data_IF_623339557047
#
_entry.id   IF_623339557047
#
_cell.length_a   1.000
_cell.length_b   1.000
_cell.length_c   1.000
_cell.angle_alpha   90.00
_cell.angle_beta   90.00
_cell.angle_gamma   90.00
#
_symmetry.space_group_name_H-M   'P 1'
#
loop_
_entity.id
_entity.type
_entity.pdbx_description
1 polymer ?
#
# COMPACT_ATOMS: atom_id res chain seq x y z
N UNK A 1 17.83 36.40 0.75
CA UNK A 1 16.77 35.91 0.99
C UNK A 1 14.95 35.02 0.32
N UNK A 2 15.07 36.04 -0.80
CA UNK A 2 14.10 35.14 -1.35
C UNK A 2 14.59 33.99 -2.30
N UNK A 3 15.53 34.33 -2.89
CA UNK A 3 16.49 32.47 -3.39
C UNK A 3 16.35 31.72 -1.96
N UNK A 4 16.56 31.69 -1.11
CA UNK A 4 16.50 30.60 -0.34
C UNK A 4 15.63 30.00 -0.09
N UNK A 5 14.15 31.02 0.00
CA UNK A 5 13.11 30.50 -0.10
C UNK A 5 11.95 29.50 -0.69
N UNK A 6 12.55 30.04 -1.85
CA UNK A 6 12.48 29.52 -3.48
C UNK A 6 13.00 28.29 -3.76
N UNK A 7 14.56 28.13 -3.32
CA UNK A 7 14.60 26.28 -3.03
C UNK A 7 14.12 25.77 -2.30
N UNK A 8 13.99 25.89 -0.83
CA UNK A 8 13.17 25.31 -0.29
C UNK A 8 11.75 24.69 -0.71
N UNK A 9 11.00 25.58 -1.36
CA UNK A 9 10.16 25.09 -2.03
C UNK A 9 9.84 24.58 -3.34
N UNK A 10 11.18 24.49 -3.87
CA UNK A 10 11.25 23.85 -5.06
C UNK A 10 11.93 21.98 -4.54
N UNK A 11 12.57 22.41 -3.49
CA UNK A 11 12.78 21.00 -2.44
C UNK A 11 12.02 20.07 -2.04
N UNK A 12 11.24 20.55 -1.72
CA UNK A 12 9.66 20.07 -0.99
C UNK A 12 8.87 19.83 -1.96
N UNK A 13 8.32 20.46 -2.71
CA UNK A 13 7.52 19.78 -4.19
C UNK A 13 8.13 18.60 -4.69
N UNK A 14 9.36 18.89 -4.98
CA UNK A 14 10.02 17.08 -5.88
C UNK A 14 10.75 16.55 -4.49
N UNK A 15 10.43 16.70 -3.74
CA UNK A 15 10.68 15.80 -2.35
C UNK A 15 9.22 14.92 -2.31
N UNK A 16 8.24 15.64 -2.41
CA UNK A 16 6.79 15.57 -2.64
C UNK A 16 6.37 14.47 -3.37
N UNK A 17 6.71 14.67 -4.72
CA UNK A 17 6.40 14.10 -5.58
C UNK A 17 7.39 12.91 -5.79
N UNK A 18 8.61 13.03 -5.90
CA UNK A 18 9.26 11.33 -5.87
C UNK A 18 8.78 10.43 -4.97
N UNK A 19 8.19 11.07 -3.81
CA UNK A 19 8.24 10.27 -2.74
C UNK A 19 6.82 9.67 -3.13
N UNK A 20 5.74 10.31 -3.69
CA UNK A 20 4.08 9.92 -3.95
C UNK A 20 4.58 8.88 -4.98
N UNK A 21 5.31 8.97 -5.86
CA UNK A 21 5.52 8.05 -7.33
C UNK A 21 6.03 6.89 -6.58
N UNK A 22 7.12 6.91 -5.79
CA UNK A 22 7.97 5.90 -5.74
C UNK A 22 7.38 5.00 -4.71
N UNK A 23 6.67 5.48 -3.71
CA UNK A 23 5.27 4.98 -2.73
C UNK A 23 4.21 4.41 -3.54
N UNK A 24 3.83 4.81 -4.25
CA UNK A 24 2.50 3.77 -5.53
C UNK A 24 3.25 2.79 -6.05
N UNK A 25 4.63 2.72 -6.99
CA UNK A 25 5.56 1.82 -7.13
C UNK A 25 5.74 0.65 -6.26
N UNK A 26 6.39 0.96 -4.91
CA UNK A 26 6.41 0.08 -3.72
C UNK A 26 4.57 -0.92 -3.71
N UNK A 27 3.58 -0.02 -3.12
CA UNK A 27 3.03 -0.59 -2.82
C UNK A 27 2.51 -1.64 -4.48
N UNK A 28 2.60 -1.49 -5.20
CA UNK A 28 2.00 -2.25 -6.38
C UNK A 28 2.89 -3.51 -6.37
N UNK A 29 3.91 -3.35 -5.98
CA UNK A 29 5.10 -4.71 -6.40
C UNK A 29 4.95 -5.32 -4.51
N UNK A 30 4.58 -4.71 -3.85
CA UNK A 30 4.53 -5.16 -2.51
C UNK A 30 2.74 -4.74 -2.23
N UNK A 31 1.40 -5.52 -2.30
CA UNK A 31 0.25 -5.55 -2.25
C UNK A 31 0.27 -5.49 -0.93
N UNK A 32 -0.58 -4.66 -0.17
CA UNK A 32 -0.63 -5.04 1.46
C UNK A 32 -1.39 -6.13 1.80
N UNK A 33 -2.25 -7.04 0.87
CA UNK A 33 -2.96 -7.99 1.29
C UNK A 33 -2.67 -9.40 0.71
N UNK A 34 -1.95 -10.07 1.25
CA UNK A 34 -1.90 -11.33 0.89
C UNK A 34 -2.85 -12.35 1.24
N UNK A 35 -2.68 -13.84 0.65
CA UNK A 35 -3.18 -14.80 1.72
C UNK A 35 -3.16 -15.05 2.99
N UNK A 36 -1.65 -15.15 2.99
CA UNK A 36 -1.00 -15.96 4.60
C UNK A 36 -1.66 -14.24 5.63
N UNK A 37 -1.61 -12.78 5.13
CA UNK A 37 -2.29 -11.65 6.05
C UNK A 37 -3.83 -12.26 6.20
N UNK A 38 -4.56 -12.52 5.29
CA UNK A 38 -5.98 -12.97 5.73
C UNK A 38 -5.86 -13.99 6.89
N UNK A 39 -5.24 -15.03 6.42
CA UNK A 39 -4.90 -16.31 7.21
C UNK A 39 -4.79 -15.77 8.55
N UNK A 40 -4.02 -15.35 8.80
CA UNK A 40 -3.63 -15.03 10.15
C UNK A 40 -4.77 -14.16 10.65
N UNK A 41 -5.31 -12.85 10.36
CA UNK A 41 -6.46 -11.85 10.67
C UNK A 41 -7.59 -12.75 10.97
N UNK A 42 -7.89 -14.08 9.90
CA UNK A 42 -9.10 -15.16 10.51
C UNK A 42 -8.65 -15.61 11.64
N UNK A 43 -7.46 -16.39 11.59
CA UNK A 43 -6.58 -17.09 12.75
C UNK A 43 -6.69 -16.06 14.32
N UNK A 44 -6.72 -14.90 13.88
CA UNK A 44 -6.94 -13.91 15.33
C UNK A 44 -8.14 -13.80 15.82
N UNK A 45 -9.01 -14.30 14.74
CA UNK A 45 -10.81 -14.11 15.42
C UNK A 45 -11.19 -15.19 15.92
N UNK A 46 -10.35 -16.44 16.19
CA UNK A 46 -10.23 -17.36 16.18
C UNK A 46 -11.00 -18.42 15.38
N UNK A 47 -10.98 -18.33 14.07
CA UNK A 47 -11.85 -18.77 12.50
C UNK A 47 -10.83 -19.37 11.69
N UNK A 48 -10.95 -20.88 11.05
CA UNK A 48 -9.95 -21.17 10.21
C UNK A 48 -10.34 -21.04 8.80
N UNK A 49 -9.75 -20.38 8.00
CA UNK A 49 -10.78 -19.74 7.00
C UNK A 49 -10.41 -21.34 5.92
N UNK A 50 -11.37 -21.00 4.58
CA UNK A 50 -10.81 -22.00 3.55
C UNK A 50 -9.73 -21.98 2.91
N UNK A 51 -8.85 -22.14 2.01
CA UNK A 51 -8.32 -21.88 1.23
C UNK A 51 -9.30 -21.00 -0.18
N UNK A 52 -10.10 -21.59 -0.30
CA UNK A 52 -11.01 -21.17 -1.48
C UNK A 52 -11.82 -19.86 -1.38
N UNK A 53 -11.72 -19.49 -0.40
CA UNK A 53 -12.66 -18.15 0.57
C UNK A 53 -11.70 -17.03 0.57
N UNK A 54 -10.23 -17.36 0.78
CA UNK A 54 -8.83 -16.36 1.43
C UNK A 54 -8.92 -16.25 -0.28
N UNK A 55 -8.53 -17.10 -1.00
CA UNK A 55 -8.84 -17.02 -2.45
C UNK A 55 -9.49 -15.54 -2.68
N UNK A 56 -11.06 -15.89 -2.81
CA UNK A 56 -12.10 -14.88 -3.14
C UNK A 56 -12.05 -13.81 -2.32
N UNK A 57 -11.68 -13.53 -1.34
CA UNK A 57 -11.46 -12.02 -0.55
C UNK A 57 -10.40 -11.56 -1.04
N UNK A 58 -8.80 -12.19 -1.59
CA UNK A 58 -7.94 -11.59 -2.02
C UNK A 58 -8.84 -11.12 -3.69
N UNK A 59 -9.21 -12.06 -3.82
CA UNK A 59 -9.69 -10.93 -5.09
C UNK A 59 -10.24 -9.88 -5.59
N UNK A 60 -11.99 -10.39 -4.95
CA UNK A 60 -12.11 -9.17 -4.34
C UNK A 60 -11.61 -7.79 -3.68
N UNK A 61 -10.58 -7.94 -2.87
CA UNK A 61 -10.05 -6.40 -2.62
C UNK A 61 -9.37 -6.32 -3.67
N UNK A 62 -8.74 -6.69 -4.12
CA UNK A 62 -7.55 -6.59 -5.67
C UNK A 62 -8.52 -5.98 -6.97
N UNK A 63 -10.04 -6.43 -6.95
CA UNK A 63 -10.82 -6.07 -7.82
C UNK A 63 -11.57 -4.47 -7.38
N UNK A 64 -11.07 -3.84 -6.08
CA UNK A 64 -11.37 -2.61 -6.39
C UNK A 64 -10.37 -1.47 -6.34
N UNK A 65 -9.04 -1.76 -7.24
CA UNK A 65 -8.57 -0.75 -7.39
C UNK A 65 -8.88 0.09 -8.88
#
# INVERSE_FOLDING_TARGET
>A
MLSEIAYLFLGTIIGAVSMFFGFRKYLTKNPPVNEKQIREMFKQMGRTPSEKQIKQIVESMKKTK
#
